data_IF_236000837310
#
_entry.id   IF_236000837310
#
_cell.length_a   1.000
_cell.length_b   1.000
_cell.length_c   1.000
_cell.angle_alpha   90.00
_cell.angle_beta   90.00
_cell.angle_gamma   90.00
#
_symmetry.space_group_name_H-M   'P 1'
#
loop_
_entity.id
_entity.type
_entity.pdbx_description
1 polymer ?
#
# COMPACT_ATOMS: atom_id res chain seq x y z
N UNK A 1 1.89 20.47 -12.53
CA UNK A 1 1.88 19.75 -10.62
C UNK A 1 1.00 20.94 -9.95
N UNK A 2 0.06 21.39 -9.40
CA UNK A 2 -0.86 22.32 -8.91
C UNK A 2 -0.71 21.84 -7.25
N UNK A 3 -0.54 22.74 -6.42
CA UNK A 3 -0.44 23.17 -4.98
C UNK A 3 -1.41 23.81 -4.27
N UNK A 4 -1.58 23.71 -3.41
CA UNK A 4 -1.97 24.80 -2.34
C UNK A 4 -1.87 24.36 -0.89
N UNK A 5 -0.91 25.00 -0.18
CA UNK A 5 -0.29 25.20 1.34
C UNK A 5 -1.47 25.82 2.15
N UNK A 6 -1.82 25.53 2.90
CA UNK A 6 -2.26 26.09 4.19
C UNK A 6 -1.36 26.23 5.51
N UNK A 7 -1.39 27.25 6.31
CA UNK A 7 -0.30 27.26 7.45
C UNK A 7 -1.44 27.38 8.95
N UNK A 8 -1.71 26.27 9.24
CA UNK A 8 -1.94 26.49 10.19
C UNK A 8 -1.86 26.10 11.49
N UNK A 9 -2.04 26.66 12.82
CA UNK A 9 -0.99 26.65 14.28
C UNK A 9 -0.38 25.46 14.10
N UNK A 10 -0.99 24.04 14.00
CA UNK A 10 -0.50 23.24 14.49
C UNK A 10 -0.25 22.05 13.38
N UNK A 11 -0.11 22.49 11.97
CA UNK A 11 -0.54 21.89 10.51
C UNK A 11 0.13 22.71 9.57
N UNK A 12 1.14 22.38 8.98
CA UNK A 12 1.08 22.51 7.14
C UNK A 12 0.17 21.82 6.76
N UNK A 13 -0.55 21.99 6.13
CA UNK A 13 -1.61 21.44 4.97
C UNK A 13 -1.48 21.47 4.03
N UNK A 14 -1.01 20.54 3.05
CA UNK A 14 -0.95 21.06 1.34
C UNK A 14 -1.52 19.78 0.95
N UNK A 15 -2.17 20.37 -0.64
CA UNK A 15 -3.24 19.47 -1.56
C UNK A 15 -2.44 19.55 -2.53
N UNK A 16 -2.00 18.54 -3.09
CA UNK A 16 -1.24 18.20 -4.64
C UNK A 16 -2.06 17.76 -5.44
N UNK A 17 -2.67 18.44 -6.56
CA UNK A 17 -3.35 17.83 -7.53
C UNK A 17 -1.89 17.50 -8.96
N UNK A 18 -1.29 16.32 -9.47
CA UNK A 18 -0.72 15.78 -10.43
C UNK A 18 -1.30 15.59 -11.70
N UNK A 19 -0.57 16.38 -12.75
CA UNK A 19 -1.47 16.08 -14.12
C UNK A 19 -0.58 15.26 -14.72
N UNK A 20 -0.79 13.69 -14.40
CA UNK A 20 0.27 12.38 -14.78
C UNK A 20 -0.87 12.01 -15.36
N UNK A 21 -0.57 10.79 -16.52
CA UNK A 21 -1.10 9.78 -16.97
C UNK A 21 -1.17 8.67 -16.28
N UNK A 22 -0.41 8.71 -14.92
CA UNK A 22 0.53 7.13 -14.42
C UNK A 22 -0.80 7.26 -13.27
N UNK A 23 -0.20 6.56 -12.20
CA UNK A 23 -1.42 6.59 -10.73
C UNK A 23 -1.32 7.85 -9.77
N UNK A 24 -0.19 8.31 -10.05
CA UNK A 24 0.24 9.55 -9.63
C UNK A 24 -0.74 10.47 -9.61
N UNK A 25 -1.31 10.53 -11.11
CA UNK A 25 -2.49 11.59 -11.49
C UNK A 25 -4.03 10.67 -11.14
N UNK A 26 -4.55 9.63 -10.33
CA UNK A 26 -5.74 9.26 -10.37
C UNK A 26 -6.06 9.78 -9.09
N UNK A 27 -6.09 10.90 -8.35
CA UNK A 27 -6.74 11.66 -7.36
C UNK A 27 -6.06 12.59 -6.96
N UNK A 28 -6.08 13.32 -5.81
CA UNK A 28 -5.08 14.02 -5.06
C UNK A 28 -4.42 13.54 -3.78
N UNK A 29 -3.10 14.08 -3.80
CA UNK A 29 -2.06 13.94 -2.73
C UNK A 29 -2.30 14.80 -1.56
N UNK A 30 -2.63 14.40 -0.14
CA UNK A 30 -2.59 15.63 0.87
C UNK A 30 -1.43 14.82 2.03
N UNK A 31 -0.55 15.89 2.28
CA UNK A 31 0.47 15.76 2.93
C UNK A 31 0.20 16.98 4.22
N UNK A 32 0.66 16.32 5.13
CA UNK A 32 0.47 17.12 6.24
C UNK A 32 1.68 17.50 7.25
N UNK A 33 2.24 18.24 7.26
CA UNK A 33 3.58 18.32 8.74
C UNK A 33 2.69 18.81 9.63
N UNK A 34 2.93 17.81 11.12
CA UNK A 34 1.93 18.51 12.22
C UNK A 34 2.64 18.54 13.43
N UNK A 35 2.74 19.75 14.07
CA UNK A 35 3.52 19.71 15.37
C UNK A 35 2.77 20.01 16.41
N UNK A 36 2.32 19.28 17.33
CA UNK A 36 1.77 19.14 18.32
C UNK A 36 2.40 19.28 19.28
N UNK A 37 3.74 20.06 19.18
CA UNK A 37 4.72 19.14 20.91
C UNK A 37 4.49 20.18 21.94
N UNK A 38 4.18 21.25 21.44
CA UNK A 38 3.25 22.96 22.63
C UNK A 38 2.24 22.43 23.12
N UNK A 39 1.42 21.45 22.27
CA UNK A 39 -0.15 21.38 22.87
C UNK A 39 0.46 20.55 24.40
N UNK A 40 -0.80 20.34 24.56
CA UNK A 40 -1.09 20.19 26.49
C UNK A 40 -2.29 19.14 26.56
N UNK A 41 -2.70 17.53 26.42
CA UNK A 41 -3.65 16.77 26.35
C UNK A 41 -4.67 17.15 24.86
N UNK A 42 -4.18 16.70 23.81
CA UNK A 42 -4.79 17.51 22.53
C UNK A 42 -4.25 15.65 21.96
N UNK A 43 -5.35 15.94 21.32
CA UNK A 43 -5.50 14.47 20.03
C UNK A 43 -5.92 15.34 18.71
N UNK A 44 -4.70 15.69 17.19
CA UNK A 44 -5.25 16.20 16.02
C UNK A 44 -5.69 15.57 15.07
N UNK A 45 -7.21 15.78 14.60
CA UNK A 45 -7.80 14.90 13.84
C UNK A 45 -8.01 15.56 12.53
N UNK A 46 -7.83 14.92 11.57
CA UNK A 46 -8.17 15.58 10.07
C UNK A 46 -9.67 15.11 9.97
N UNK A 47 -10.73 15.95 9.22
CA UNK A 47 -11.95 15.51 9.22
C UNK A 47 -12.54 15.78 7.56
N UNK A 48 -12.87 14.88 6.37
CA UNK A 48 -13.51 14.92 5.42
C UNK A 48 -14.93 14.70 5.58
N UNK A 49 -15.30 16.02 4.99
CA UNK A 49 -17.23 16.28 4.73
C UNK A 49 -17.37 16.12 3.53
N UNK A 50 -18.04 15.19 3.25
CA UNK A 50 -19.27 14.89 1.50
C UNK A 50 -20.48 14.96 1.90
N UNK A 51 -20.87 14.70 0.58
CA UNK A 51 -22.41 14.76 0.58
C UNK A 51 -22.79 12.87 -0.01
N UNK A 52 -21.74 12.28 0.25
CA UNK A 52 -21.89 11.19 -0.04
C UNK A 52 -22.78 10.77 0.99
N UNK A 53 -23.93 9.57 0.81
CA UNK A 53 -25.09 9.30 1.89
C UNK A 53 -24.47 7.69 2.06
N UNK A 54 -23.74 7.45 3.07
CA UNK A 54 -23.34 5.88 3.62
C UNK A 54 -24.45 5.69 4.48
N UNK A 55 -25.94 5.32 4.00
CA UNK A 55 -27.11 5.88 5.19
C UNK A 55 -27.04 5.18 6.46
N UNK A 56 -26.09 3.99 6.35
CA UNK A 56 -26.46 2.85 7.78
C UNK A 56 -25.32 3.46 8.33
N UNK A 57 -24.43 4.14 7.81
CA UNK A 57 -23.13 4.97 8.64
C UNK A 57 -21.79 3.78 8.63
N UNK A 58 -21.90 3.13 7.35
CA UNK A 58 -21.04 1.89 7.72
C UNK A 58 -19.71 3.27 6.46
N UNK A 59 -18.77 1.99 7.00
CA UNK A 59 -17.60 2.54 6.34
C UNK A 59 -16.52 1.48 6.24
N UNK A 60 -15.51 1.32 5.80
CA UNK A 60 -14.52 -0.06 5.17
C UNK A 60 -13.58 0.65 5.84
N UNK A 61 -12.88 -0.15 6.69
CA UNK A 61 -11.29 -0.56 7.13
C UNK A 61 -10.63 -1.45 6.95
N UNK A 62 -9.00 -1.14 6.16
CA UNK A 62 -8.12 -2.23 5.96
C UNK A 62 -7.80 -2.99 7.03
N UNK A 63 -7.63 -4.51 7.57
CA UNK A 63 -6.66 -5.01 7.71
C UNK A 63 -5.47 -5.70 7.55
N UNK A 64 -4.35 -4.71 7.87
CA UNK A 64 -3.11 -5.03 7.54
C UNK A 64 -2.60 -5.08 6.26
N UNK A 65 -3.68 -3.91 5.49
CA UNK A 65 -3.61 -4.00 3.60
C UNK A 65 -3.77 -4.92 3.33
N UNK A 66 -4.34 -6.26 3.59
CA UNK A 66 -4.61 -7.33 2.86
C UNK A 66 -6.21 -7.32 2.53
N UNK A 67 -6.95 -7.34 3.52
CA UNK A 67 -8.45 -7.48 3.37
C UNK A 67 -9.16 -6.04 3.77
N UNK A 68 -10.31 -5.84 2.84
CA UNK A 68 -11.30 -4.77 3.92
C UNK A 68 -12.30 -5.62 4.62
N UNK A 69 -12.41 -4.66 6.07
CA UNK A 69 -13.94 -5.38 6.89
C UNK A 69 -14.71 -3.92 7.29
N UNK A 70 -16.09 -4.42 6.64
CA UNK A 70 -17.35 -3.39 7.08
C UNK A 70 -16.96 -3.46 8.63
N UNK A 71 -17.34 -1.61 8.72
CA UNK A 71 -17.28 -1.07 10.20
C UNK A 71 -18.87 -0.48 10.65
N UNK A 72 -19.72 -0.24 11.21
CA UNK A 72 -20.56 0.76 11.30
C UNK A 72 -20.51 1.48 12.17
N UNK A 73 -20.85 2.51 12.88
CA UNK A 73 -20.20 3.15 13.88
C UNK A 73 -21.73 3.02 15.01
N UNK A 74 -21.63 2.88 16.19
CA UNK A 74 -22.31 2.38 17.32
C UNK A 74 -22.76 3.18 18.24
N UNK A 75 -23.78 4.43 18.38
CA UNK A 75 -24.02 5.57 18.94
C UNK A 75 -24.11 4.81 20.53
N UNK A 76 -24.26 3.51 20.74
CA UNK A 76 -24.60 3.29 22.17
C UNK A 76 -23.29 2.89 22.52
N UNK A 77 -21.96 2.91 21.97
CA UNK A 77 -20.82 2.67 22.56
C UNK A 77 -19.80 4.53 21.99
N UNK A 78 -19.01 4.35 23.37
CA UNK A 78 -18.32 5.76 23.34
C UNK A 78 -17.05 5.48 21.82
N UNK A 79 -17.16 6.91 21.49
CA UNK A 79 -16.53 7.16 20.14
C UNK A 79 -15.11 6.56 20.26
N UNK A 80 -14.02 6.31 21.08
CA UNK A 80 -13.33 5.71 21.08
C UNK A 80 -13.28 3.73 21.07
N UNK A 81 -14.31 3.56 21.00
CA UNK A 81 -14.65 1.86 20.56
C UNK A 81 -15.26 1.99 19.27
N UNK A 82 -15.63 2.64 18.60
CA UNK A 82 -16.17 3.47 17.45
C UNK A 82 -14.60 3.31 16.01
N UNK A 83 -13.30 3.86 17.02
CA UNK A 83 -12.35 4.41 16.11
C UNK A 83 -11.17 2.44 16.02
N UNK A 84 -11.04 2.77 14.56
CA UNK A 84 -10.19 1.57 14.01
C UNK A 84 -8.96 1.93 13.35
N UNK A 85 -8.09 1.02 13.15
CA UNK A 85 -6.63 0.83 12.31
C UNK A 85 -7.43 1.37 11.37
N UNK A 86 -6.45 2.09 10.17
CA UNK A 86 -6.34 2.13 9.06
C UNK A 86 -4.77 1.73 8.48
N UNK A 87 -4.52 1.06 8.27
CA UNK A 87 -2.99 0.49 7.75
C UNK A 87 -2.87 1.21 6.39
N UNK A 88 -3.70 1.05 5.22
CA UNK A 88 -3.37 1.52 4.17
C UNK A 88 -4.76 2.30 3.23
N UNK A 89 -5.45 1.66 3.94
CA UNK A 89 -6.91 2.08 3.41
C UNK A 89 -8.12 2.32 3.35
N UNK A 90 -9.29 3.62 3.84
CA UNK A 90 -10.81 3.56 4.21
C UNK A 90 -11.62 3.74 3.06
N UNK A 91 -12.88 3.46 3.16
CA UNK A 91 -13.51 3.98 1.87
C UNK A 91 -15.20 4.32 2.68
N UNK A 92 -15.33 4.81 2.27
CA UNK A 92 -17.21 4.69 2.28
C UNK A 92 -17.69 5.40 1.22
N UNK A 93 -18.90 4.65 0.61
CA UNK A 93 -19.45 4.55 -0.70
C UNK A 93 -21.13 4.74 -0.06
N UNK A 94 -21.87 5.44 -1.70
CA UNK A 94 -23.42 5.26 -1.67
C UNK A 94 -23.60 4.27 -2.91
N UNK A 95 -24.82 4.65 -3.82
CA UNK A 95 -25.19 3.78 -5.16
C UNK A 95 -24.50 4.04 -5.83
N UNK A 96 -24.10 5.44 -6.00
CA UNK A 96 -23.43 6.34 -6.64
C UNK A 96 -22.00 6.30 -6.98
N UNK A 97 -21.31 6.68 -6.05
CA UNK A 97 -19.85 7.08 -5.49
C UNK A 97 -19.30 6.95 -4.35
N UNK A 98 -17.96 6.29 -4.33
CA UNK A 98 -17.05 6.11 -3.10
C UNK A 98 -16.13 7.15 -3.04
N UNK A 99 -15.86 7.61 -2.03
CA UNK A 99 -15.09 8.04 -1.24
C UNK A 99 -13.88 7.17 -0.75
N UNK A 100 -12.85 6.73 -0.98
CA UNK A 100 -11.26 6.44 -0.78
C UNK A 100 -10.52 7.04 -0.27
N UNK A 101 -9.80 7.42 1.32
CA UNK A 101 -9.04 7.71 1.69
C UNK A 101 -7.76 6.72 1.94
N UNK A 102 -6.63 7.06 1.50
CA UNK A 102 -5.35 6.00 1.55
C UNK A 102 -4.65 6.33 2.46
N UNK A 103 -3.79 5.67 2.96
CA UNK A 103 -2.35 6.47 3.85
C UNK A 103 -1.27 5.68 3.44
N UNK A 104 -0.24 6.27 3.64
CA UNK A 104 1.05 5.65 3.75
C UNK A 104 1.49 5.31 4.94
N UNK A 105 0.77 5.24 5.94
CA UNK A 105 1.52 4.63 7.65
C UNK A 105 -0.35 4.66 8.52
N UNK A 106 0.25 4.22 9.36
CA UNK A 106 -0.62 3.65 10.05
C UNK A 106 -1.52 4.64 10.81
N UNK A 107 -2.43 4.93 10.58
CA UNK A 107 -3.48 5.65 11.71
C UNK A 107 -4.91 5.11 12.55
N UNK A 108 -5.80 5.67 13.66
CA UNK A 108 -6.73 5.33 14.20
C UNK A 108 -7.71 6.54 12.47
N UNK A 109 -9.32 5.72 12.35
CA UNK A 109 -10.19 6.19 11.80
C UNK A 109 -11.71 6.46 12.51
N UNK A 110 -12.51 6.68 12.21
CA UNK A 110 -14.32 6.83 12.46
C UNK A 110 -14.97 7.68 11.26
N UNK A 111 -16.11 7.09 11.40
CA UNK A 111 -16.59 7.66 10.97
C UNK A 111 -18.02 8.31 11.83
N UNK A 112 -18.16 9.53 12.78
CA UNK A 112 -18.86 9.88 13.35
C UNK A 112 -20.44 10.64 13.01
N UNK A 113 -20.47 10.76 11.68
CA UNK A 113 -21.71 11.24 10.73
C UNK A 113 -21.91 10.54 9.84
N UNK A 114 -23.18 9.98 9.13
CA UNK A 114 -22.35 9.72 7.59
C UNK A 114 -22.30 11.15 6.54
N UNK A 115 -21.69 10.56 6.05
CA UNK A 115 -20.68 11.58 5.08
C UNK A 115 -19.24 11.93 5.11
N UNK A 116 -19.24 11.80 6.44
CA UNK A 116 -17.60 11.80 7.29
C UNK A 116 -16.68 10.97 7.34
N UNK A 117 -15.40 11.25 7.44
CA UNK A 117 -14.42 10.47 7.51
C UNK A 117 -13.35 11.15 8.46
N UNK A 118 -13.20 10.75 9.64
CA UNK A 118 -12.40 11.30 10.28
C UNK A 118 -10.46 10.57 10.68
N UNK A 119 -9.41 10.97 10.92
CA UNK A 119 -8.22 9.93 10.84
C UNK A 119 -7.43 10.80 11.67
N UNK A 120 -6.65 10.37 12.88
CA UNK A 120 -6.32 10.88 14.16
C UNK A 120 -4.85 11.54 13.31
N UNK A 121 -4.08 11.94 13.58
CA UNK A 121 -3.15 12.77 12.41
C UNK A 121 -1.91 13.10 14.05
N UNK A 122 -2.10 13.33 15.06
CA UNK A 122 -0.72 13.12 16.02
C UNK A 122 -1.56 12.96 17.09
N UNK A 123 -1.26 12.43 18.81
CA UNK A 123 -1.63 12.85 20.22
C UNK A 123 -1.01 13.45 21.23
N UNK A 124 -0.49 14.41 21.88
CA UNK A 124 0.07 14.41 22.97
C UNK A 124 -0.76 13.95 24.29
N UNK A 125 -0.17 13.16 25.18
CA UNK A 125 -1.07 13.08 26.48
C UNK A 125 0.00 13.39 27.98
N UNK A 126 -0.30 14.36 28.81
CA UNK A 126 0.74 14.33 29.83
C UNK A 126 0.58 13.13 31.10
N UNK A 127 -0.37 12.41 30.72
CA UNK A 127 -0.79 11.36 31.51
C UNK A 127 -0.56 10.26 31.27
N UNK A 128 0.23 8.78 32.06
CA UNK A 128 0.05 7.74 31.92
C UNK A 128 -1.40 7.13 31.76
N UNK A 129 -1.70 6.29 31.20
CA UNK A 129 -2.69 5.35 31.00
C UNK A 129 -3.11 3.88 32.09
N UNK A 130 -1.64 4.07 32.94
CA UNK A 130 -2.09 2.60 33.69
C UNK A 130 -1.96 1.20 33.26
N UNK A 131 -1.17 1.00 31.99
CA UNK A 131 -0.49 0.03 31.25
C UNK A 131 0.67 -0.69 30.95
N UNK A 132 1.57 0.32 32.07
CA UNK A 132 2.82 -0.27 32.44
C UNK A 132 3.44 0.61 31.71
N UNK A 133 3.38 1.90 31.34
CA UNK A 133 4.49 3.06 30.44
C UNK A 133 4.99 3.61 31.40
N UNK A 134 4.27 4.07 32.28
CA UNK A 134 4.65 4.86 33.40
C UNK A 134 4.90 6.62 32.83
N UNK A 135 4.64 6.91 31.69
CA UNK A 135 4.53 7.92 31.24
C UNK A 135 3.55 8.47 30.21
N UNK A 136 3.49 9.72 30.20
CA UNK A 136 2.67 10.29 28.95
C UNK A 136 3.12 10.16 27.48
N UNK A 137 2.70 10.75 26.33
CA UNK A 137 3.12 10.75 25.28
C UNK A 137 3.56 12.13 24.85
N UNK A 138 4.47 12.43 25.03
CA UNK A 138 5.23 13.99 25.43
C UNK A 138 6.48 14.34 24.29
N UNK A 139 6.96 13.65 23.44
CA UNK A 139 7.92 13.56 22.61
C UNK A 139 7.48 13.93 20.94
N UNK A 140 6.71 14.41 21.15
CA UNK A 140 5.95 14.43 19.59
C UNK A 140 7.15 15.87 19.12
N UNK A 141 7.52 15.23 17.57
CA UNK A 141 7.87 15.61 16.68
C UNK A 141 7.30 16.17 15.44
N UNK A 142 7.52 17.24 14.97
CA UNK A 142 7.21 17.32 13.15
C UNK A 142 7.34 16.06 12.51
N UNK A 143 6.02 15.51 12.32
CA UNK A 143 5.58 14.17 11.90
C UNK A 143 4.75 14.34 10.43
N UNK A 144 5.21 14.46 9.27
CA UNK A 144 4.60 14.50 8.08
C UNK A 144 3.85 12.81 7.85
N UNK A 145 2.76 13.42 7.17
CA UNK A 145 1.51 12.71 7.27
C UNK A 145 1.13 12.46 5.80
N UNK A 146 0.93 10.96 5.00
CA UNK A 146 1.04 11.26 3.64
C UNK A 146 -0.37 10.43 3.29
N UNK A 147 -1.57 10.88 2.43
CA UNK A 147 -2.66 10.25 2.32
C UNK A 147 -3.23 10.69 0.55
N UNK A 148 -3.83 10.11 0.27
CA UNK A 148 -4.22 9.87 -1.11
C UNK A 148 -5.88 9.83 -1.32
N UNK A 149 -6.56 10.83 -1.75
CA UNK A 149 -8.06 10.72 -1.97
C UNK A 149 -8.81 10.50 -3.08
N UNK A 150 -9.36 9.33 -3.29
CA UNK A 150 -9.99 8.74 -4.17
C UNK A 150 -11.44 9.34 -4.69
N UNK A 151 -11.72 9.82 -5.78
CA UNK A 151 -13.39 9.85 -5.91
C UNK A 151 -13.85 8.77 -6.88
N UNK A 152 -14.79 7.73 -6.73
CA UNK A 152 -14.75 6.72 -8.02
C UNK A 152 -16.49 6.63 -7.96
N UNK A 153 -16.47 6.76 -9.46
CA UNK A 153 -18.18 6.49 -10.25
C UNK A 153 -18.11 5.03 -9.74
N UNK A 154 -19.77 4.72 -9.32
CA UNK A 154 -19.74 3.44 -9.58
C UNK A 154 -20.01 3.12 -11.11
N UNK A 155 -19.83 2.18 -12.35
CA UNK A 155 -20.15 1.74 -13.41
C UNK A 155 -21.70 1.20 -13.82
N UNK A 156 -22.06 0.24 -12.50
CA UNK A 156 -23.56 0.01 -12.34
C UNK A 156 -24.05 0.40 -11.13
N UNK A 157 -25.21 0.66 -10.68
CA UNK A 157 -26.27 0.67 -9.73
C UNK A 157 -26.30 -0.89 -9.40
N UNK A 158 -25.39 -0.87 -8.50
CA UNK A 158 -25.64 -2.30 -7.66
C UNK A 158 -25.89 -1.77 -6.85
N UNK A 159 -26.95 -3.04 -5.88
CA UNK A 159 -27.57 -3.19 -4.79
C UNK A 159 -27.06 -4.05 -3.68
N UNK A 160 -25.73 -3.90 -3.36
CA UNK A 160 -24.91 -4.55 -2.42
C UNK A 160 -23.54 -4.17 -2.67
N UNK A 161 -22.77 -4.03 -0.76
CA UNK A 161 -21.80 -2.81 -0.94
C UNK A 161 -21.01 -4.22 -1.06
N UNK A 162 -19.92 -4.60 -2.12
CA UNK A 162 -18.39 -5.23 -1.81
C UNK A 162 -17.50 -4.94 -0.94
N UNK A 163 -17.32 -5.60 -0.44
CA UNK A 163 -15.96 -5.29 0.80
C UNK A 163 -14.35 -5.06 0.05
N UNK A 164 -14.69 -5.34 -1.19
CA UNK A 164 -13.60 -5.09 -2.11
C UNK A 164 -13.53 -3.56 -2.64
N UNK A 165 -11.90 -3.14 -2.25
CA UNK A 165 -11.34 -2.04 -3.13
C UNK A 165 -12.02 -2.14 -4.76
N UNK A 166 -11.48 -0.73 -5.29
CA UNK A 166 -11.51 -1.11 -6.93
C UNK A 166 -9.68 -1.38 -7.40
N UNK A 167 -9.70 -1.99 -8.13
CA UNK A 167 -8.49 -1.87 -8.80
C UNK A 167 -7.63 -0.86 -8.51
N UNK A 168 -8.45 0.13 -9.09
CA UNK A 168 -7.84 1.82 -9.44
C UNK A 168 -7.21 2.08 -7.41
N UNK A 169 -8.00 1.91 -6.49
CA UNK A 169 -7.03 2.27 -5.37
C UNK A 169 -6.29 1.16 -4.65
N UNK A 170 -6.64 -0.32 -5.24
CA UNK A 170 -5.23 -0.75 -5.03
C UNK A 170 -4.36 -0.51 -5.82
N UNK A 171 -4.14 0.26 -6.95
CA UNK A 171 -2.94 0.45 -7.22
C UNK A 171 -2.21 2.20 -7.22
N UNK A 172 -3.33 2.46 -6.45
CA UNK A 172 -2.68 4.15 -5.83
C UNK A 172 -2.29 3.72 -4.72
N UNK A 173 -2.81 2.85 -3.85
CA UNK A 173 -2.61 2.37 -2.32
C UNK A 173 -1.02 1.71 -2.82
N UNK A 174 -0.52 0.91 -4.09
CA UNK A 174 0.34 0.64 -3.79
C UNK A 174 2.12 1.33 -4.25
N UNK A 175 1.18 2.43 -5.56
CA UNK A 175 2.20 3.57 -5.80
C UNK A 175 2.39 4.64 -4.63
N UNK A 176 1.65 4.70 -3.27
CA UNK A 176 1.95 5.66 -2.24
C UNK A 176 2.61 4.38 -1.47
N UNK A 177 2.87 3.17 -0.89
CA UNK A 177 3.27 2.13 -0.38
C UNK A 177 5.07 1.74 -0.97
N UNK A 178 5.03 1.88 -2.15
CA UNK A 178 5.83 1.40 -3.30
C UNK A 178 6.65 2.35 -4.02
N UNK A 179 6.87 3.88 -3.75
CA UNK A 179 7.37 4.64 -4.71
C UNK A 179 8.41 4.46 -5.41
N UNK A 180 8.97 4.84 -6.48
CA UNK A 180 9.75 4.84 -7.39
C UNK A 180 11.17 5.39 -6.81
N UNK A 181 12.08 4.66 -6.68
CA UNK A 181 13.59 4.98 -5.77
C UNK A 181 14.18 6.35 -6.97
N UNK A 182 14.45 7.24 -6.81
CA UNK A 182 15.90 8.05 -7.60
C UNK A 182 17.06 7.50 -7.42
N UNK A 183 18.08 7.08 -8.42
CA UNK A 183 19.51 6.99 -7.98
C UNK A 183 19.72 7.87 -8.58
N UNK A 184 20.91 8.74 -8.09
CA UNK A 184 21.45 9.61 -8.61
C UNK A 184 23.33 9.05 -9.00
N UNK A 185 23.58 9.33 -10.09
CA UNK A 185 25.24 8.80 -10.45
C UNK A 185 25.90 9.49 -9.99
N UNK A 186 26.94 9.38 -9.35
CA UNK A 186 28.11 10.46 -8.82
C UNK A 186 29.41 10.60 -9.87
N UNK A 187 29.92 11.49 -9.83
CA UNK A 187 30.58 12.04 -10.72
C UNK A 187 32.30 11.58 -10.16
N UNK A 188 33.43 11.03 -11.04
CA UNK A 188 34.68 10.29 -10.10
C UNK A 188 35.11 11.55 -9.48
N UNK A 189 34.71 12.84 -9.70
CA UNK A 189 35.51 14.27 -9.15
C UNK A 189 34.97 15.07 -8.21
N UNK A 190 33.58 14.38 -7.86
CA UNK A 190 32.70 14.97 -6.84
C UNK A 190 33.45 15.04 -5.55
N UNK A 191 34.25 13.95 -5.01
CA UNK A 191 34.54 13.51 -3.63
C UNK A 191 35.94 12.82 -3.91
N UNK A 192 37.21 13.35 -3.17
CA UNK A 192 37.92 12.55 -3.26
C UNK A 192 38.07 11.54 -2.64
N UNK A 193 37.52 11.55 -1.82
CA UNK A 193 37.14 9.94 -0.67
C UNK A 193 36.73 8.97 -0.98
N UNK A 194 35.98 9.25 -2.17
CA UNK A 194 35.10 8.13 -2.22
C UNK A 194 35.83 7.18 -3.82
N UNK A 195 36.53 5.87 -3.56
CA UNK A 195 36.85 5.44 -4.70
C UNK A 195 35.72 4.55 -5.46
N UNK A 196 35.15 5.23 -6.28
CA UNK A 196 33.56 4.27 -6.79
C UNK A 196 34.47 3.53 -8.44
N UNK A 197 34.26 2.22 -8.43
CA UNK A 197 34.71 0.76 -9.24
C UNK A 197 33.96 1.01 -10.38
N UNK A 198 34.54 1.24 -11.61
CA UNK A 198 33.45 0.98 -13.15
C UNK A 198 32.49 2.43 -13.14
N UNK A 199 32.89 3.47 -12.93
CA UNK A 199 32.24 4.75 -13.22
C UNK A 199 32.02 5.13 -14.79
N UNK A 200 33.76 4.75 -15.23
CA UNK A 200 33.22 4.87 -17.01
C UNK A 200 31.84 3.63 -17.48
N UNK A 201 31.83 2.81 -16.96
CA UNK A 201 30.60 1.69 -17.36
C UNK A 201 29.64 2.25 -17.91
N UNK A 202 28.81 2.29 -19.13
CA UNK A 202 27.42 2.98 -19.98
C UNK A 202 26.42 2.87 -19.32
N UNK A 203 25.99 3.62 -18.83
CA UNK A 203 24.45 3.58 -17.90
C UNK A 203 23.59 3.07 -19.44
N UNK A 204 22.65 1.43 -18.82
CA UNK A 204 21.39 1.66 -20.14
C UNK A 204 20.68 2.39 -19.43
N UNK A 205 20.22 3.09 -20.77
CA UNK A 205 19.23 4.18 -20.80
C UNK A 205 17.90 2.87 -20.19
N UNK A 206 17.52 1.83 -20.25
CA UNK A 206 16.73 1.22 -19.77
C UNK A 206 17.21 -0.05 -19.70
N UNK A 207 16.23 -0.67 -18.58
CA UNK A 207 16.49 -2.12 -17.77
C UNK A 207 14.87 -2.60 -17.36
N UNK A 208 14.59 -3.94 -18.28
CA UNK A 208 13.73 -4.32 -17.47
C UNK A 208 13.91 -6.20 -16.91
N UNK A 209 14.24 -6.54 -15.58
CA UNK A 209 14.63 -7.50 -15.37
C UNK A 209 13.40 -8.72 -15.66
N UNK A 210 12.31 -8.61 -16.36
CA UNK A 210 11.01 -9.10 -16.51
C UNK A 210 10.76 -9.42 -18.22
N UNK A 211 10.46 -10.50 -18.03
CA UNK A 211 9.82 -10.95 -19.66
C UNK A 211 8.82 -10.45 -20.18
N UNK A 212 7.62 -9.94 -19.57
CA UNK A 212 6.35 -9.90 -19.87
C UNK A 212 6.14 -8.85 -17.72
N UNK A 213 5.05 -7.79 -18.59
CA UNK A 213 4.46 -7.36 -17.12
C UNK A 213 3.03 -8.76 -16.62
N UNK A 214 3.35 -8.18 -15.62
CA UNK A 214 1.88 -9.17 -14.52
C UNK A 214 1.17 -8.56 -14.28
N UNK A 215 0.23 -9.17 -14.40
CA UNK A 215 -1.75 -8.81 -14.53
C UNK A 215 -1.71 -7.68 -13.75
N UNK A 216 -2.49 -7.54 -13.64
CA UNK A 216 -2.76 -5.86 -13.12
C UNK A 216 -3.67 -6.14 -11.29
N UNK A 217 -4.21 -7.26 -11.43
CA UNK A 217 -4.75 -8.13 -10.76
C UNK A 217 -3.73 -9.44 -9.88
N UNK A 218 -2.51 -8.78 -9.59
CA UNK A 218 -1.66 -9.85 -9.21
C UNK A 218 -0.21 -9.25 -8.36
N UNK A 219 -0.21 -8.64 -7.31
CA UNK A 219 0.98 -8.19 -7.18
C UNK A 219 2.35 -8.92 -6.58
N UNK A 220 2.54 -8.10 -6.66
CA UNK A 220 4.81 -9.09 -6.29
C UNK A 220 4.78 -8.35 -4.89
N UNK A 221 4.67 -9.51 -3.89
CA UNK A 221 4.48 -9.37 -2.09
C UNK A 221 5.91 -9.10 -2.10
N UNK A 222 7.39 -10.14 -2.84
CA UNK A 222 7.99 -9.99 -2.17
C UNK A 222 9.40 -11.23 -3.31
N UNK A 223 10.78 -10.82 -3.48
CA UNK A 223 11.25 -11.61 -4.23
C UNK A 223 13.12 -11.45 -3.47
N UNK A 224 13.17 -12.78 -3.31
CA UNK A 224 14.78 -12.50 -2.17
C UNK A 224 15.41 -14.05 -2.05
N UNK A 225 16.20 -14.06 -2.63
CA UNK A 225 17.44 -14.81 -2.39
C UNK A 225 17.48 -15.27 -1.44
N UNK A 226 17.64 -17.24 -1.46
CA UNK A 226 17.34 -17.89 -0.11
C UNK A 226 18.85 -17.74 0.40
N UNK A 227 19.19 -18.32 1.66
CA UNK A 227 20.18 -18.44 2.31
C UNK A 227 20.57 -20.01 2.23
N UNK A 228 22.26 -20.14 1.96
CA UNK A 228 22.30 -21.75 1.80
C UNK A 228 22.75 -22.78 3.46
N UNK A 229 21.54 -23.37 3.11
CA UNK A 229 22.09 -24.07 4.87
C UNK A 229 23.17 -24.46 5.42
N UNK A 230 24.31 -24.60 4.27
CA UNK A 230 25.98 -24.96 4.73
C UNK A 230 26.75 -23.86 5.01
N UNK A 231 27.17 -23.76 6.40
CA UNK A 231 28.11 -22.66 6.46
C UNK A 231 28.01 -21.87 7.67
N UNK A 232 29.29 -21.10 8.66
CA UNK A 232 28.94 -20.63 9.56
C UNK A 232 28.54 -18.94 8.97
N UNK A 233 28.49 -18.86 7.55
CA UNK A 233 28.63 -17.56 6.77
C UNK A 233 27.09 -18.00 5.64
N UNK A 234 26.90 -16.28 6.13
CA UNK A 234 25.33 -15.90 5.38
C UNK A 234 25.89 -15.71 4.16
N UNK A 235 25.82 -17.11 3.21
CA UNK A 235 26.04 -17.23 1.42
C UNK A 235 25.04 -17.58 0.86
N UNK A 236 24.81 -16.40 -0.26
CA UNK A 236 23.25 -16.94 -0.89
C UNK A 236 23.18 -17.89 -1.70
N UNK A 237 22.56 -18.52 -1.55
CA UNK A 237 21.98 -19.89 -2.63
C UNK A 237 21.78 -19.61 -4.17
N UNK A 238 21.71 -20.59 -4.52
CA UNK A 238 21.23 -20.89 -6.20
C UNK A 238 19.69 -20.96 -5.82
N UNK A 239 18.50 -20.43 -4.88
CA UNK A 239 17.47 -20.52 -4.81
C UNK A 239 16.95 -18.88 -4.32
N UNK A 240 15.40 -18.74 -4.89
CA UNK A 240 15.00 -17.86 -4.84
C UNK A 240 13.64 -17.99 -4.45
N UNK A 241 12.96 -17.08 -3.40
CA UNK A 241 11.46 -17.07 -3.25
C UNK A 241 10.83 -15.99 -3.69
N UNK A 242 9.78 -16.52 -4.40
CA UNK A 242 8.68 -15.31 -4.75
C UNK A 242 7.28 -15.52 -4.55
N UNK A 243 7.18 -13.97 -4.11
CA UNK A 243 5.66 -14.49 -3.35
C UNK A 243 4.69 -13.31 -3.76
N UNK A 244 3.57 -13.97 -4.32
CA UNK A 244 2.55 -13.54 -5.45
C UNK A 244 0.87 -13.41 -4.89
N UNK A 245 0.57 -11.99 -4.64
CA UNK A 245 -0.78 -12.32 -4.46
C UNK A 245 -1.58 -11.68 -5.13
N UNK A 246 -2.68 -12.24 -5.29
CA UNK A 246 -3.72 -11.91 -6.56
C UNK A 246 -4.52 -10.45 -5.68
N UNK A 247 -4.90 -9.38 -6.03
CA UNK A 247 -5.99 -8.06 -5.48
C UNK A 247 -6.95 -8.97 -5.64
N UNK A 248 -7.95 -9.13 -4.68
CA UNK A 248 -9.85 -8.94 -4.75
C UNK A 248 -10.20 -7.28 -5.36
N UNK A 249 -11.04 -7.59 -6.25
CA UNK A 249 -11.29 -6.08 -6.45
C UNK A 249 -12.98 -6.17 -6.90
N UNK A 250 -13.48 -4.69 -6.66
CA UNK A 250 -15.07 -4.90 -7.21
C UNK A 250 -14.96 -4.12 -8.49
N UNK A 251 -15.67 -5.34 -9.38
CA UNK A 251 -15.86 -5.40 -10.88
C UNK A 251 -16.91 -3.93 -10.93
N UNK A 252 -17.61 -3.47 -10.21
CA UNK A 252 -18.45 -2.37 -10.27
C UNK A 252 -18.07 -0.99 -11.04
N UNK A 253 -16.44 -1.11 -11.03
CA UNK A 253 -15.71 0.62 -10.78
C UNK A 253 -14.79 0.20 -12.27
N UNK A 254 -14.73 1.49 -13.41
CA UNK A 254 -13.94 1.41 -14.26
C UNK A 254 -12.72 0.92 -13.67
N UNK A 255 -11.95 0.09 -14.72
CA UNK A 255 -10.69 0.10 -14.75
C UNK A 255 -10.15 1.50 -14.98
N UNK A 256 -8.44 1.72 -14.64
CA UNK A 256 -7.76 3.02 -14.95
C UNK A 256 -6.83 2.39 -15.98
N UNK A 257 -6.49 3.45 -17.35
CA UNK A 257 -5.15 3.27 -17.89
C UNK A 257 -5.67 1.69 -19.03
N UNK A 258 -4.67 1.61 -19.23
CA UNK A 258 -4.11 0.21 -20.57
C UNK A 258 -4.19 -0.80 -19.02
N UNK A 259 -4.93 -1.65 -18.28
CA UNK A 259 -4.77 -2.16 -17.52
C UNK A 259 -5.62 -3.61 -18.34
N UNK A 260 -4.83 -4.45 -17.75
CA UNK A 260 -5.46 -6.17 -18.49
C UNK A 260 -5.29 -7.22 -17.43
N UNK A 261 -6.10 -7.31 -16.64
CA UNK A 261 -6.33 -8.68 -15.81
C UNK A 261 -6.30 -10.23 -16.88
N UNK A 262 -5.56 -10.92 -16.34
CA UNK A 262 -5.94 -12.39 -17.11
C UNK A 262 -6.33 -13.49 -15.98
N UNK A 263 -7.16 -12.67 -15.20
CA UNK A 263 -8.09 -13.80 -14.40
C UNK A 263 -7.11 -15.16 -13.36
N UNK A 264 -5.89 -13.95 -13.14
CA UNK A 264 -5.36 -14.54 -12.18
C UNK A 264 -4.08 -15.35 -12.61
N UNK A 265 -3.86 -15.92 -13.69
CA UNK A 265 -3.10 -16.65 -14.74
C UNK A 265 -2.07 -15.79 -14.53
N UNK A 266 -0.70 -16.56 -13.86
CA UNK A 266 0.62 -16.49 -14.20
C UNK A 266 1.85 -17.22 -14.49
N UNK A 267 2.55 -16.56 -15.78
CA UNK A 267 3.31 -17.61 -16.38
C UNK A 267 5.05 -17.48 -15.76
N UNK A 268 5.63 -18.30 -14.88
CA UNK A 268 7.02 -17.85 -14.72
C UNK A 268 7.93 -18.10 -15.59
N UNK A 269 8.03 -18.99 -16.84
CA UNK A 269 8.74 -18.75 -18.13
C UNK A 269 8.44 -17.34 -18.89
N UNK A 270 7.51 -16.80 -19.07
CA UNK A 270 7.04 -15.48 -19.82
C UNK A 270 7.70 -14.19 -18.18
N UNK A 271 7.62 -14.22 -17.31
CA UNK A 271 8.32 -13.73 -16.32
C UNK A 271 9.73 -13.38 -16.32
N UNK A 272 10.52 -14.90 -15.97
CA UNK A 272 12.08 -14.81 -16.07
C UNK A 272 12.28 -15.88 -17.31
N UNK A 273 12.52 -15.26 -18.05
CA UNK A 273 12.67 -16.04 -19.09
C UNK A 273 14.00 -16.93 -19.52
N UNK A 274 15.32 -16.37 -18.67
CA UNK A 274 16.35 -16.53 -18.70
C UNK A 274 17.06 -16.94 -17.25
N UNK A 275 16.62 -16.86 -16.26
CA UNK A 275 16.64 -16.61 -15.01
C UNK A 275 16.58 -17.65 -13.93
N UNK A 276 15.37 -18.32 -13.76
CA UNK A 276 15.29 -19.83 -13.36
C UNK A 276 15.66 -20.99 -13.96
N UNK A 277 15.60 -22.06 -13.74
CA UNK A 277 15.63 -23.48 -14.25
C UNK A 277 14.09 -23.54 -14.38
N UNK A 278 14.04 -25.46 -14.35
CA UNK A 278 12.80 -25.83 -15.07
C UNK A 278 11.58 -25.85 -14.12
N UNK A 279 12.02 -26.42 -12.70
CA UNK A 279 11.80 -26.45 -11.70
C UNK A 279 11.22 -25.59 -10.73
N UNK A 280 9.83 -25.36 -10.66
CA UNK A 280 9.21 -24.73 -9.44
C UNK A 280 8.67 -25.58 -8.10
N UNK A 281 8.95 -25.28 -7.29
CA UNK A 281 7.96 -26.12 -5.70
C UNK A 281 7.24 -24.43 -5.27
N UNK A 282 6.21 -25.44 -5.51
CA UNK A 282 4.99 -24.37 -4.23
C UNK A 282 5.53 -24.25 -2.73
N UNK A 283 5.89 -23.69 -2.00
CA UNK A 283 6.30 -23.70 -0.34
C UNK A 283 5.35 -22.99 0.48
N UNK A 284 5.21 -23.12 1.67
CA UNK A 284 4.67 -22.29 2.85
C UNK A 284 5.08 -21.10 2.85
N UNK A 285 4.09 -20.01 3.24
CA UNK A 285 4.44 -18.17 3.45
C UNK A 285 6.01 -18.42 3.97
N UNK A 286 6.41 -18.97 5.18
CA UNK A 286 7.36 -18.65 5.92
C UNK A 286 8.05 -19.90 5.54
N UNK A 287 7.81 -20.74 3.85
CA UNK A 287 9.11 -21.56 3.81
C UNK A 287 9.63 -22.45 4.15
N UNK A 288 9.16 -22.95 5.13
CA UNK A 288 9.58 -24.27 6.08
C UNK A 288 8.95 -25.64 5.64
N UNK A 289 8.17 -25.63 5.01
CA UNK A 289 7.46 -26.69 4.22
C UNK A 289 7.03 -26.79 2.46
N UNK A 290 7.94 -27.59 2.13
CA UNK A 290 7.38 -27.92 0.76
C UNK A 290 6.87 -28.39 0.20
N UNK A 291 5.66 -28.06 -0.85
CA UNK A 291 4.42 -28.80 -1.10
C UNK A 291 4.83 -29.45 -2.73
N UNK A 292 3.98 -28.91 -3.70
CA UNK A 292 3.98 -30.12 -4.74
C UNK A 292 4.95 -28.99 -5.56
N UNK A 293 5.13 -29.95 -6.62
CA UNK A 293 6.45 -29.47 -7.80
C UNK A 293 5.64 -29.33 -9.03
N UNK A 294 6.44 -28.46 -9.52
CA UNK A 294 5.60 -27.94 -11.29
C UNK A 294 6.42 -27.50 -12.27
N UNK A 295 6.24 -28.09 -13.68
CA UNK A 295 6.62 -27.49 -14.13
C UNK A 295 7.01 -26.02 -15.18
N UNK A 296 8.17 -25.29 -15.28
CA UNK A 296 8.38 -24.12 -15.16
C UNK A 296 7.24 -23.31 -16.62
N UNK A 297 6.98 -23.94 -17.32
CA UNK A 297 5.77 -24.08 -18.58
C UNK A 297 4.51 -23.98 -18.04
N UNK A 298 4.17 -24.77 -16.75
CA UNK A 298 2.92 -24.77 -15.94
C UNK A 298 2.10 -23.01 -15.94
N UNK A 299 1.16 -22.97 -16.10
CA UNK A 299 0.20 -21.57 -15.54
C UNK A 299 -0.15 -21.66 -13.92
N UNK A 300 0.24 -20.86 -13.40
CA UNK A 300 -0.42 -20.78 -11.85
C UNK A 300 -1.39 -19.79 -12.14
N UNK A 301 -2.19 -20.11 -11.28
CA UNK A 301 -3.64 -19.67 -11.02
C UNK A 301 -3.87 -19.75 -10.01
N UNK A 302 -3.68 -18.33 -9.62
CA UNK A 302 -4.28 -17.69 -8.53
C UNK A 302 -5.72 -17.21 -8.25
N UNK A 303 -6.67 -18.15 -7.02
CA UNK A 303 -7.93 -17.44 -6.80
C UNK A 303 -7.52 -15.94 -6.54
N UNK A 304 -8.81 -14.96 -6.09
CA UNK A 304 -8.57 -13.82 -5.37
C UNK A 304 -8.58 -13.89 -3.90
N UNK A 305 -7.51 -12.85 -3.38
CA UNK A 305 -7.31 -12.45 -2.50
C UNK A 305 -6.08 -13.47 -1.48
N UNK A 306 -5.63 -14.74 -3.04
CA UNK A 306 -4.48 -15.72 -2.59
C UNK A 306 -2.97 -15.60 -2.43
N UNK A 307 -2.56 -15.50 -1.58
CA UNK A 307 -0.89 -15.65 -1.56
C UNK A 307 -0.39 -16.96 -1.88
N UNK A 308 0.65 -16.98 -3.06
CA UNK A 308 1.44 -18.24 -3.52
C UNK A 308 2.45 -18.01 -3.00
N UNK A 309 3.13 -18.68 -2.67
CA UNK A 309 4.82 -18.95 -2.29
C UNK A 309 5.52 -19.89 -3.27
N UNK A 310 6.34 -19.54 -4.12
CA UNK A 310 7.35 -20.19 -4.92
C UNK A 310 8.66 -19.89 -4.40
N UNK A 311 9.11 -21.38 -4.55
CA UNK A 311 10.75 -21.13 -4.76
C UNK A 311 11.06 -21.62 -5.98
N UNK A 312 12.29 -20.71 -6.70
CA UNK A 312 12.72 -20.61 -7.74
C UNK A 312 13.92 -21.39 -7.60
N UNK A 313 14.70 -22.15 -8.36
CA UNK A 313 16.44 -22.78 -8.43
C UNK A 313 16.68 -21.72 -9.66
N UNK A 314 17.78 -21.23 -9.55
CA UNK A 314 18.72 -20.42 -10.81
C UNK A 314 19.36 -21.32 -11.40
N UNK A 315 19.31 -21.05 -13.09
CA UNK A 315 19.93 -21.47 -13.65
C UNK A 315 21.32 -21.99 -13.26
#
# INVERSE_FOLDING_TARGET
MSEVVVVLPEVEHHVVLKNSPGMDGAGFDVYNLVNIASETNKELIMRFLTNITNENQDFYTDLNGLQMMRRHYFDKLPIQANVYPVTTMAYFEDYNMRFTLLTAHSVGATSLQPGWLEVFLDRRLNQDDNRGLQQGITDNRDTPTSFRILLEQRSKQSVGSSNYPSLLAHHASLSLLHPIFVLVKMDKDADPNIILHNIDAPLRATYSPVGSELPCDVHLLNLRTLHSPSGTQYLPANNTALFLHRLGFDCNFKMWGHCATRNGTVSIDALFPSLFGNTIEEVSLSLMYTGSKFSREAHIQLPPMEIVTLKLSQR
#
